data_IF_751199272289
#
_entry.id   IF_751199272289
#
_cell.length_a   1.000
_cell.length_b   1.000
_cell.length_c   1.000
_cell.angle_alpha   90.00
_cell.angle_beta   90.00
_cell.angle_gamma   90.00
#
_symmetry.space_group_name_H-M   'P 1'
#
loop_
_entity.id
_entity.type
_entity.pdbx_description
1 polymer ?
#
# COMPACT_ATOMS: atom_id res chain seq x y z
N UNK A 1 40.59 5.00 61.48
CA UNK A 1 39.43 4.64 61.23
C UNK A 1 39.33 4.71 59.75
N UNK A 2 39.22 3.98 59.16
CA UNK A 2 38.85 4.34 57.59
C UNK A 2 38.45 5.36 56.55
N UNK A 3 39.00 6.23 55.59
CA UNK A 3 38.60 6.40 54.78
C UNK A 3 37.25 6.64 53.96
N UNK A 4 36.70 8.02 53.77
CA UNK A 4 36.36 8.36 52.57
C UNK A 4 35.00 7.62 52.03
N UNK A 5 33.89 8.17 52.03
CA UNK A 5 33.02 8.08 50.57
C UNK A 5 31.77 9.40 50.55
N UNK A 6 32.08 10.20 49.25
CA UNK A 6 31.42 11.16 49.36
C UNK A 6 30.56 10.97 48.40
N UNK A 7 29.38 11.54 48.88
CA UNK A 7 27.77 11.43 48.38
C UNK A 7 27.13 12.75 48.18
N UNK A 8 27.13 13.16 47.01
CA UNK A 8 26.40 14.30 46.46
C UNK A 8 25.23 14.89 46.69
N UNK A 9 24.67 15.95 47.43
CA UNK A 9 23.71 16.61 47.80
C UNK A 9 22.60 17.13 46.52
N UNK A 10 21.57 17.26 46.35
CA UNK A 10 20.92 17.80 45.47
C UNK A 10 20.60 18.90 45.09
N UNK A 11 20.09 19.66 43.76
CA UNK A 11 19.39 21.10 43.87
C UNK A 11 18.39 20.95 43.01
N UNK A 12 17.50 21.52 43.18
CA UNK A 12 16.06 21.46 42.48
C UNK A 12 15.81 21.98 41.36
N UNK A 13 15.34 21.68 40.13
CA UNK A 13 15.36 21.96 39.30
C UNK A 13 13.70 21.56 38.36
N UNK A 14 13.26 23.10 38.74
CA UNK A 14 11.62 23.31 37.99
C UNK A 14 11.03 22.69 36.43
N UNK A 15 10.36 21.55 36.62
CA UNK A 15 10.02 20.69 35.55
C UNK A 15 8.19 20.49 35.32
N UNK A 16 7.72 21.42 35.60
CA UNK A 16 6.06 21.21 35.76
C UNK A 16 5.49 21.33 34.62
N UNK A 17 5.96 21.76 33.48
CA UNK A 17 4.74 22.13 32.52
C UNK A 17 5.20 21.22 30.75
N UNK A 18 6.21 21.00 30.58
CA UNK A 18 6.07 20.69 29.39
C UNK A 18 5.30 19.05 29.25
N UNK A 19 5.22 18.00 29.81
CA UNK A 19 4.97 16.85 30.11
C UNK A 19 3.40 16.66 30.11
N UNK A 20 2.53 17.65 30.83
CA UNK A 20 1.15 17.81 30.84
C UNK A 20 0.75 18.57 29.51
N UNK A 21 1.33 19.03 28.47
CA UNK A 21 1.26 19.68 27.62
C UNK A 21 1.52 19.04 26.41
N UNK A 22 2.18 17.61 26.40
CA UNK A 22 2.45 16.53 25.58
C UNK A 22 1.28 15.87 25.70
N UNK A 23 0.96 15.13 26.91
CA UNK A 23 -0.52 14.41 27.37
C UNK A 23 -1.57 14.84 26.59
N UNK A 24 -1.68 16.11 26.59
CA UNK A 24 -3.15 16.28 26.33
C UNK A 24 -3.16 16.61 25.07
N UNK A 25 -2.19 17.05 24.14
CA UNK A 25 -2.35 16.84 22.67
C UNK A 25 -1.99 15.45 22.42
N UNK A 26 -1.54 14.35 23.00
CA UNK A 26 -1.74 12.98 22.48
C UNK A 26 -3.29 12.27 23.21
N UNK A 27 -3.97 12.55 24.19
CA UNK A 27 -5.07 12.41 24.62
C UNK A 27 -5.96 12.67 23.90
N UNK A 28 -5.98 14.11 22.82
CA UNK A 28 -7.00 14.65 22.27
C UNK A 28 -6.94 13.87 20.78
N UNK A 29 -6.04 13.35 20.26
CA UNK A 29 -5.98 12.35 19.22
C UNK A 29 -6.95 11.12 19.45
N UNK A 30 -6.80 10.82 20.42
CA UNK A 30 -7.72 9.06 20.74
C UNK A 30 -8.94 9.45 21.37
N UNK A 31 -9.33 10.46 22.24
CA UNK A 31 -10.84 10.44 22.64
C UNK A 31 -11.43 10.43 21.47
N UNK A 32 -12.59 9.43 20.92
CA UNK A 32 -13.23 9.24 19.98
C UNK A 32 -14.54 9.93 20.50
N UNK A 33 -15.31 10.73 20.74
CA UNK A 33 -16.85 11.39 21.92
C UNK A 33 -18.07 10.58 20.39
N UNK A 34 -17.77 10.60 19.00
CA UNK A 34 -18.95 10.68 18.26
C UNK A 34 -18.86 9.80 17.34
N UNK A 35 -19.80 8.88 16.56
CA UNK A 35 -19.79 8.40 15.28
C UNK A 35 -20.17 9.36 14.41
N UNK A 36 -18.96 9.80 13.61
CA UNK A 36 -19.28 10.82 12.59
C UNK A 36 -19.85 11.95 13.16
N UNK A 37 -20.91 12.12 13.17
CA UNK A 37 -21.27 13.50 13.74
C UNK A 37 -22.62 13.06 14.89
N UNK A 38 -22.59 11.79 15.40
CA UNK A 38 -23.66 11.24 15.77
C UNK A 38 -22.61 11.40 17.42
N UNK A 39 -23.59 12.05 18.43
CA UNK A 39 -23.17 11.51 19.73
C UNK A 39 -22.93 10.14 20.49
N UNK A 40 -21.62 9.64 20.85
CA UNK A 40 -21.83 8.50 21.58
C UNK A 40 -23.03 8.83 22.73
N UNK A 41 -24.07 7.53 22.96
CA UNK A 41 -24.86 7.42 23.72
C UNK A 41 -24.70 7.01 25.12
N UNK A 42 -23.70 5.89 25.20
CA UNK A 42 -23.30 4.86 25.79
C UNK A 42 -21.97 4.36 26.66
N UNK A 43 -21.92 3.27 26.72
CA UNK A 43 -20.82 2.79 28.12
C UNK A 43 -20.10 2.43 26.57
N UNK A 44 -18.96 3.27 26.87
CA UNK A 44 -18.06 3.28 25.44
C UNK A 44 -16.72 2.54 25.95
N UNK A 45 -16.55 1.58 24.99
CA UNK A 45 -14.85 0.75 25.01
C UNK A 45 -14.02 0.98 23.88
N UNK A 46 -12.33 0.78 24.32
CA UNK A 46 -11.58 1.11 23.23
C UNK A 46 -12.15 -0.51 22.43
N UNK A 47 -11.82 -0.25 20.92
CA UNK A 47 -11.26 -1.04 20.07
C UNK A 47 -10.19 -1.87 19.79
N UNK A 48 -9.93 -2.96 20.21
CA UNK A 48 -8.78 -3.82 20.03
C UNK A 48 -7.83 -3.41 18.49
N UNK A 49 -8.74 -3.07 17.28
CA UNK A 49 -8.01 -2.59 16.00
C UNK A 49 -7.46 -1.31 16.04
N UNK A 50 -8.55 0.11 16.28
CA UNK A 50 -8.26 1.32 15.82
C UNK A 50 -7.57 2.36 17.19
N UNK A 51 -7.89 1.10 18.75
CA UNK A 51 -7.48 2.01 20.11
C UNK A 51 -8.25 3.37 20.07
N UNK A 52 -9.42 3.20 19.11
CA UNK A 52 -10.64 4.30 20.07
C UNK A 52 -11.61 4.01 20.61
N UNK A 53 -12.03 4.64 21.50
CA UNK A 53 -13.47 4.34 22.14
C UNK A 53 -14.63 4.54 21.16
N UNK A 54 -15.64 3.46 21.50
CA UNK A 54 -16.73 3.33 20.89
C UNK A 54 -17.72 2.69 21.55
N UNK A 55 -18.94 3.24 21.48
CA UNK A 55 -20.67 2.08 22.22
C UNK A 55 -21.09 1.48 21.18
N UNK A 56 -20.86 1.91 19.79
CA UNK A 56 -21.36 0.62 18.79
C UNK A 56 -20.12 -0.15 18.22
N UNK A 57 -20.46 -1.64 18.28
CA UNK A 57 -19.42 -2.50 17.51
C UNK A 57 -20.63 -4.01 17.24
N UNK A 58 -19.48 -4.30 16.04
CA UNK A 58 -19.87 -5.43 15.74
C UNK A 58 -19.28 -6.66 15.81
N UNK A 59 -20.16 -7.62 15.72
CA UNK A 59 -19.84 -8.67 16.13
C UNK A 59 -20.31 -9.69 15.52
N UNK A 60 -19.24 -11.12 15.05
CA UNK A 60 -19.76 -12.22 14.11
C UNK A 60 -19.78 -13.48 14.86
N UNK A 61 -20.02 -14.45 14.11
CA UNK A 61 -20.29 -15.80 14.63
C UNK A 61 -18.60 -16.45 15.50
N UNK A 62 -17.77 -15.68 15.27
CA UNK A 62 -16.85 -15.56 15.91
C UNK A 62 -16.22 -15.08 17.61
N UNK A 63 -17.48 -14.15 17.86
CA UNK A 63 -17.28 -13.57 19.04
C UNK A 63 -16.47 -12.75 19.56
N UNK A 64 -15.74 -12.12 18.47
CA UNK A 64 -15.14 -11.07 18.34
C UNK A 64 -15.37 -9.81 18.20
N UNK A 65 -15.73 -8.66 19.03
CA UNK A 65 -16.15 -7.63 19.16
C UNK A 65 -15.19 -6.01 18.05
N UNK A 66 -15.54 -6.12 17.08
CA UNK A 66 -14.77 -4.66 16.68
C UNK A 66 -15.56 -3.16 16.81
N UNK A 67 -15.30 -1.96 16.79
CA UNK A 67 -16.29 -0.90 16.85
C UNK A 67 -16.93 -0.94 15.53
N UNK A 68 -17.84 -0.11 15.39
CA UNK A 68 -18.56 -0.25 13.57
C UNK A 68 -17.66 0.52 12.51
N UNK A 69 -16.53 1.51 13.03
CA UNK A 69 -15.90 2.03 12.36
C UNK A 69 -14.73 1.15 11.62
N UNK A 70 -14.27 0.26 12.13
CA UNK A 70 -13.43 -0.79 11.89
C UNK A 70 -13.92 -1.74 11.06
N UNK A 71 -15.10 -2.09 11.56
CA UNK A 71 -16.46 -3.34 10.86
C UNK A 71 -16.64 -2.32 9.30
N UNK A 72 -16.96 -0.90 9.27
CA UNK A 72 -17.12 -0.58 7.88
C UNK A 72 -16.02 -0.89 7.17
N UNK A 73 -14.74 0.12 7.83
CA UNK A 73 -13.41 -0.15 7.08
C UNK A 73 -13.15 -1.57 6.61
N UNK A 74 -13.14 -2.71 6.74
CA UNK A 74 -12.59 -4.19 6.40
C UNK A 74 -13.89 -4.22 5.64
N UNK A 75 -15.32 -4.44 5.89
CA UNK A 75 -16.18 -5.30 5.27
C UNK A 75 -16.69 -4.09 4.42
N UNK A 76 -16.53 -3.10 4.48
CA UNK A 76 -17.48 -2.18 3.11
C UNK A 76 -16.72 -1.56 2.26
N UNK A 77 -15.14 -1.16 3.28
CA UNK A 77 -14.15 -0.06 2.26
C UNK A 77 -13.44 -1.54 1.45
N UNK A 78 -12.57 -2.26 2.14
CA UNK A 78 -11.53 -3.00 2.10
C UNK A 78 -11.95 -4.49 1.71
N UNK A 79 -13.05 -4.69 1.33
CA UNK A 79 -14.06 -5.74 1.34
C UNK A 79 -13.59 -7.20 1.80
N UNK A 80 -12.72 -6.89 2.85
CA UNK A 80 -12.45 -8.08 3.81
C UNK A 80 -14.05 -8.75 4.66
N UNK A 81 -13.61 -10.07 4.64
CA UNK A 81 -14.56 -10.71 5.29
C UNK A 81 -14.34 -11.70 6.58
N UNK A 82 -12.91 -11.51 6.69
CA UNK A 82 -12.12 -12.69 7.77
C UNK A 82 -11.78 -11.44 9.10
N UNK A 83 -12.41 -12.37 10.11
CA UNK A 83 -11.99 -11.38 11.24
C UNK A 83 -10.30 -11.30 11.66
N UNK A 84 -10.14 -10.02 12.11
CA UNK A 84 -9.31 -9.29 12.13
C UNK A 84 -8.25 -10.41 13.31
N UNK A 85 -9.05 -10.68 14.48
CA UNK A 85 -8.46 -11.86 15.73
C UNK A 85 -8.24 -12.86 14.98
N UNK A 86 -8.99 -14.08 14.70
CA UNK A 86 -9.43 -15.39 14.69
C UNK A 86 -9.01 -15.68 13.12
N UNK A 87 -9.27 -14.91 12.10
CA UNK A 87 -9.19 -15.10 10.97
C UNK A 87 -10.21 -16.15 10.07
N UNK A 88 -11.04 -16.48 11.12
CA UNK A 88 -12.42 -16.58 10.77
C UNK A 88 -12.98 -16.11 10.18
N UNK A 89 -14.13 -16.17 8.77
CA UNK A 89 -14.59 -16.04 7.92
C UNK A 89 -16.16 -15.68 8.45
N UNK A 90 -16.34 -14.42 8.19
CA UNK A 90 -17.51 -13.55 9.28
C UNK A 90 -18.58 -13.78 8.22
N UNK A 91 -19.68 -14.57 8.16
CA UNK A 91 -20.80 -14.37 7.04
C UNK A 91 -21.24 -13.45 7.20
N UNK A 92 -21.99 -12.79 8.50
CA UNK A 92 -22.80 -12.15 9.24
C UNK A 92 -22.32 -11.12 10.34
N UNK A 93 -22.46 -9.70 10.08
CA UNK A 93 -21.95 -9.34 11.20
C UNK A 93 -23.09 -7.93 12.17
N UNK A 94 -23.46 -8.65 13.30
CA UNK A 94 -24.87 -7.94 13.84
C UNK A 94 -23.89 -6.47 14.52
N UNK A 95 -24.81 -5.39 14.60
CA UNK A 95 -24.22 -4.20 15.13
C UNK A 95 -25.20 -4.29 16.21
N UNK A 96 -24.34 -4.25 17.19
CA UNK A 96 -25.08 -4.06 18.59
C UNK A 96 -24.31 -2.69 19.56
N UNK A 97 -25.20 -2.05 20.43
CA UNK A 97 -24.48 -1.17 21.71
C UNK A 97 -24.09 -2.00 22.87
N UNK A 98 -22.86 -1.43 23.38
CA UNK A 98 -22.26 -1.86 24.27
C UNK A 98 -22.77 -1.78 25.57
N UNK A 99 -23.77 -1.38 25.90
CA UNK A 99 -24.58 -1.33 27.33
C UNK A 99 -25.19 -2.45 26.81
N UNK A 100 -25.28 -3.62 25.95
CA UNK A 100 -26.05 -4.57 26.09
C UNK A 100 -24.81 -6.08 26.51
N UNK A 101 -23.42 -5.68 26.79
CA UNK A 101 -22.67 -6.73 26.70
C UNK A 101 -22.43 -7.40 28.57
N UNK A 102 -23.75 -7.06 28.75
CA UNK A 102 -23.67 -8.26 30.22
C UNK A 102 -23.97 -9.46 29.69
N UNK A 103 -23.48 -10.15 30.11
CA UNK A 103 -23.31 -11.65 29.68
C UNK A 103 -24.51 -12.57 29.97
N UNK A 104 -25.62 -12.22 30.42
CA UNK A 104 -27.07 -12.54 31.29
C UNK A 104 -27.97 -12.12 30.68
N UNK A 105 -28.13 -11.50 29.65
CA UNK A 105 -29.31 -10.76 28.92
C UNK A 105 -29.24 -11.03 27.59
N UNK A 106 -28.13 -12.24 27.40
CA UNK A 106 -28.06 -12.54 25.78
C UNK A 106 -29.06 -12.80 24.70
N UNK A 107 -30.19 -13.59 25.42
CA UNK A 107 -30.89 -14.70 23.88
C UNK A 107 -32.31 -13.52 23.93
N UNK A 108 -32.83 -13.59 24.57
CA UNK A 108 -34.57 -12.55 24.36
C UNK A 108 -34.31 -11.50 23.74
N UNK A 109 -33.92 -10.37 23.79
CA UNK A 109 -34.09 -9.25 23.20
C UNK A 109 -33.50 -9.27 21.64
N UNK A 110 -32.69 -9.72 21.72
CA UNK A 110 -31.92 -9.99 20.16
C UNK A 110 -32.49 -10.42 18.84
N UNK A 111 -33.72 -11.35 19.51
CA UNK A 111 -34.75 -12.08 18.40
C UNK A 111 -35.93 -11.01 17.84
N UNK A 112 -36.24 -9.90 18.47
CA UNK A 112 -37.40 -9.53 18.24
C UNK A 112 -36.80 -7.55 17.48
N UNK A 113 -35.61 -6.90 17.25
CA UNK A 113 -35.54 -5.59 17.08
C UNK A 113 -34.79 -5.69 15.69
N UNK A 114 -34.67 -6.10 14.92
CA UNK A 114 -34.08 -5.78 13.39
C UNK A 114 -34.44 -4.62 12.87
N UNK A 115 -33.47 -3.50 12.96
CA UNK A 115 -33.84 -2.56 11.77
C UNK A 115 -33.66 -2.86 10.54
N UNK A 116 -34.61 -2.65 9.23
CA UNK A 116 -34.15 -2.86 7.96
C UNK A 116 -33.12 -1.63 7.61
N UNK A 117 -32.41 -2.21 6.60
CA UNK A 117 -31.40 -0.97 5.64
C UNK A 117 -31.03 -1.65 4.15
N UNK A 118 -31.09 -0.97 3.62
CA UNK A 118 -30.73 -1.63 2.12
C UNK A 118 -29.53 -2.04 1.83
N UNK A 119 -28.57 -1.64 3.03
CA UNK A 119 -27.10 -2.44 3.31
C UNK A 119 -27.25 -3.31 3.96
N UNK A 120 -27.99 -3.87 4.59
CA UNK A 120 -28.13 -5.25 5.33
C UNK A 120 -28.47 -6.47 4.29
N UNK A 121 -28.41 -6.63 3.06
CA UNK A 121 -28.46 -7.37 2.22
C UNK A 121 -26.98 -7.84 1.65
N UNK A 122 -26.75 -6.55 1.43
CA UNK A 122 -25.40 -6.27 0.78
C UNK A 122 -24.38 -6.87 1.24
N UNK A 123 -23.93 -6.52 2.63
CA UNK A 123 -22.84 -6.63 3.14
C UNK A 123 -23.28 -7.58 4.36
N UNK A 124 -24.23 -8.36 4.41
CA UNK A 124 -24.65 -9.34 5.46
C UNK A 124 -24.46 -8.42 6.55
N UNK A 125 -24.97 -7.21 6.78
CA UNK A 125 -25.21 -6.62 8.64
C UNK A 125 -26.66 -6.47 8.73
N UNK A 126 -26.91 -6.73 10.10
CA UNK A 126 -28.07 -6.42 11.39
C UNK A 126 -27.79 -5.18 12.42
N UNK A 127 -29.01 -4.62 12.30
CA UNK A 127 -28.67 -3.83 13.32
C UNK A 127 -29.64 -3.90 14.34
N UNK A 128 -29.14 -3.77 15.68
CA UNK A 128 -30.04 -3.91 16.34
C UNK A 128 -31.33 -2.50 16.70
N UNK A 129 -30.88 -1.56 17.07
CA UNK A 129 -31.53 -0.34 16.99
C UNK A 129 -31.21 0.65 15.78
N UNK A 130 -32.27 1.85 15.98
CA UNK A 130 -32.07 2.86 14.86
C UNK A 130 -30.97 3.97 15.07
N UNK A 131 -30.56 3.75 16.56
CA UNK A 131 -29.12 4.77 16.85
C UNK A 131 -28.13 4.18 15.83
N UNK A 132 -28.09 2.74 15.86
CA UNK A 132 -26.98 2.32 15.31
C UNK A 132 -26.89 2.30 13.58
N UNK A 133 -28.21 2.38 13.25
CA UNK A 133 -28.20 2.92 11.81
C UNK A 133 -27.84 4.13 11.58
N UNK A 134 -28.13 4.80 12.54
CA UNK A 134 -28.15 6.69 12.23
C UNK A 134 -26.44 6.36 11.96
N UNK A 135 -25.95 5.27 13.32
CA UNK A 135 -24.37 5.90 13.29
C UNK A 135 -23.52 5.46 12.11
N UNK A 136 -23.78 4.65 11.58
CA UNK A 136 -23.73 3.62 10.39
C UNK A 136 -23.58 4.78 9.19
N UNK A 137 -25.07 5.08 8.90
CA UNK A 137 -25.20 6.06 7.57
C UNK A 137 -24.26 7.34 8.05
N UNK A 138 -23.94 8.17 9.16
CA UNK A 138 -22.84 8.75 9.73
C UNK A 138 -21.78 8.83 8.99
N UNK A 139 -21.15 7.51 8.66
CA UNK A 139 -19.82 7.24 8.63
C UNK A 139 -19.86 7.24 7.32
N UNK A 140 -20.65 6.61 6.35
CA UNK A 140 -20.31 6.16 5.04
C UNK A 140 -21.49 7.74 3.90
N UNK A 141 -22.04 8.53 4.79
CA UNK A 141 -22.41 9.86 4.57
C UNK A 141 -20.78 10.81 3.43
N UNK A 142 -21.41 11.22 2.74
CA UNK A 142 -20.12 11.82 1.36
C UNK A 142 -20.55 13.34 1.90
N UNK A 143 -19.63 13.75 2.51
CA UNK A 143 -19.76 15.39 2.89
C UNK A 143 -18.45 16.21 2.42
N UNK A 144 -18.87 17.34 2.26
CA UNK A 144 -17.92 17.99 1.50
C UNK A 144 -16.82 18.48 2.74
N UNK A 145 -15.48 18.64 3.56
CA UNK A 145 -15.07 19.30 4.55
C UNK A 145 -14.89 20.81 4.18
N UNK A 146 -15.14 21.43 3.16
CA UNK A 146 -14.29 23.16 2.91
C UNK A 146 -15.89 23.39 3.49
N UNK A 147 -17.11 23.02 2.56
CA UNK A 147 -18.83 23.58 3.03
C UNK A 147 -18.63 23.04 4.63
N UNK A 148 -18.54 22.42 5.29
CA UNK A 148 -18.56 21.69 6.58
C UNK A 148 -18.12 22.83 7.37
N UNK A 149 -16.84 23.35 7.34
CA UNK A 149 -16.20 24.60 7.91
C UNK A 149 -16.69 25.41 7.81
N UNK A 150 -17.39 25.81 7.21
CA UNK A 150 -18.46 27.05 6.80
C UNK A 150 -19.68 26.73 6.75
N UNK A 151 -20.03 26.09 7.75
CA UNK A 151 -21.19 25.83 8.04
C UNK A 151 -22.70 25.92 7.25
N UNK A 152 -22.27 25.48 5.93
CA UNK A 152 -22.95 25.32 4.73
C UNK A 152 -23.03 23.86 4.50
N UNK A 153 -22.81 22.65 4.84
CA UNK A 153 -23.06 21.22 5.41
C UNK A 153 -23.81 20.78 3.98
N UNK A 154 -23.08 20.34 2.91
CA UNK A 154 -23.38 19.90 1.74
C UNK A 154 -23.40 18.34 1.62
N UNK A 155 -24.70 17.56 1.34
CA UNK A 155 -24.46 15.92 1.16
C UNK A 155 -24.41 15.23 -0.07
N UNK A 156 -23.31 14.53 -0.27
CA UNK A 156 -23.41 13.76 -1.63
C UNK A 156 -24.16 12.33 -1.95
N UNK A 157 -24.42 11.74 -2.62
CA UNK A 157 -24.66 10.59 -2.89
C UNK A 157 -23.42 9.72 -3.13
N UNK A 158 -22.91 10.17 -3.49
CA UNK A 158 -21.83 9.04 -3.86
C UNK A 158 -20.40 9.78 -4.26
N UNK A 159 -19.53 9.36 -3.57
CA UNK A 159 -18.00 10.13 -3.40
C UNK A 159 -17.48 10.65 -5.10
N UNK A 160 -17.72 10.01 -6.32
CA UNK A 160 -17.63 11.03 -7.19
C UNK A 160 -18.87 12.39 -7.42
N UNK A 161 -19.69 12.67 -7.19
CA UNK A 161 -20.32 13.76 -7.02
C UNK A 161 -19.91 14.57 -6.33
N UNK A 162 -19.40 14.06 -4.82
CA UNK A 162 -18.46 14.80 -3.60
C UNK A 162 -17.08 15.35 -4.41
N UNK A 163 -16.60 14.65 -5.05
CA UNK A 163 -15.45 14.71 -6.06
C UNK A 163 -15.60 16.35 -6.99
N UNK A 164 -16.21 15.78 -7.55
CA UNK A 164 -17.26 16.99 -8.61
C UNK A 164 -17.50 18.04 -8.05
N UNK A 165 -18.08 18.45 -6.77
CA UNK A 165 -18.06 19.78 -6.41
C UNK A 165 -16.97 20.23 -5.96
N UNK A 166 -16.22 19.62 -5.13
CA UNK A 166 -14.99 20.14 -4.53
C UNK A 166 -13.84 20.36 -5.71
N UNK A 167 -13.84 20.26 -6.45
CA UNK A 167 -13.21 20.06 -7.97
C UNK A 167 -14.11 21.47 -8.23
N UNK A 168 -14.84 21.84 -8.59
CA UNK A 168 -16.00 22.96 -9.28
C UNK A 168 -16.24 24.01 -8.76
N UNK A 169 -16.29 24.20 -7.24
CA UNK A 169 -16.87 25.08 -6.26
C UNK A 169 -15.44 25.49 -5.92
N UNK A 170 -14.64 24.62 -5.19
CA UNK A 170 -13.95 25.11 -4.25
C UNK A 170 -12.27 24.74 -4.59
N UNK A 171 -11.87 24.27 -6.15
CA UNK A 171 -10.72 24.05 -6.93
C UNK A 171 -9.84 23.52 -6.29
N UNK A 172 -10.37 22.50 -5.26
CA UNK A 172 -9.78 21.50 -4.52
C UNK A 172 -9.75 19.84 -5.42
N UNK A 173 -8.48 19.05 -5.47
CA UNK A 173 -9.04 18.05 -5.79
C UNK A 173 -8.70 16.50 -4.70
N UNK A 174 -8.96 15.84 -4.98
CA UNK A 174 -8.82 14.64 -4.38
C UNK A 174 -7.45 13.56 -5.01
N UNK A 175 -6.41 13.15 -4.49
CA UNK A 175 -5.45 12.14 -5.22
C UNK A 175 -6.02 11.01 -5.48
N UNK A 176 -5.87 11.01 -7.13
CA UNK A 176 -6.46 9.27 -7.73
C UNK A 176 -6.14 8.54 -7.52
N UNK A 177 -4.91 8.47 -6.82
CA UNK A 177 -3.81 7.21 -6.26
C UNK A 177 -4.12 6.78 -4.94
N UNK A 178 -4.17 7.75 -4.06
CA UNK A 178 -4.72 7.39 -3.00
C UNK A 178 -6.15 6.87 -2.64
N UNK A 179 -7.12 7.68 -3.78
CA UNK A 179 -8.72 7.19 -3.40
C UNK A 179 -8.76 5.84 -4.15
N UNK A 180 -7.93 5.47 -4.82
CA UNK A 180 -7.94 3.80 -5.43
C UNK A 180 -7.01 3.06 -4.49
N UNK A 181 -6.56 3.11 -4.02
CA UNK A 181 -5.52 2.15 -2.96
C UNK A 181 -5.46 2.31 -1.40
N UNK A 182 -6.33 3.75 -1.29
CA UNK A 182 -6.03 3.47 0.26
C UNK A 182 -7.67 3.47 0.68
N UNK A 183 -7.83 2.46 1.74
CA UNK A 183 -9.43 2.08 2.19
C UNK A 183 -9.54 3.26 3.58
N UNK A 184 -9.74 4.48 2.73
CA UNK A 184 -10.09 5.14 3.83
C UNK A 184 -12.21 5.77 4.08
N UNK A 185 -12.38 6.36 4.60
CA UNK A 185 -13.47 6.63 4.93
C UNK A 185 -13.43 8.26 3.86
N UNK A 186 -14.69 8.87 3.45
CA UNK A 186 -14.97 10.09 2.65
C UNK A 186 -14.11 10.78 3.17
N UNK A 187 -14.54 11.13 4.86
CA UNK A 187 -14.44 12.21 5.87
C UNK A 187 -12.95 12.29 5.95
N UNK A 188 -12.42 11.32 6.12
CA UNK A 188 -10.92 11.11 6.32
C UNK A 188 -9.60 11.49 5.46
N UNK A 189 -10.30 11.52 3.91
CA UNK A 189 -9.52 12.05 2.76
C UNK A 189 -9.02 13.33 2.60
N UNK A 190 -8.28 13.13 2.66
CA UNK A 190 -7.50 14.64 2.14
C UNK A 190 -7.65 15.27 0.84
N UNK A 191 -7.64 16.35 0.79
CA UNK A 191 -8.69 17.26 -0.51
C UNK A 191 -6.67 18.42 -0.21
N UNK A 192 -6.52 18.95 -1.82
CA UNK A 192 -5.67 19.57 -2.36
C UNK A 192 -5.87 20.38 -2.67
N UNK A 193 -4.98 21.58 -2.35
CA UNK A 193 -4.97 22.88 -3.73
C UNK A 193 -3.94 22.37 -4.79
N UNK A 194 -4.31 22.69 -5.84
CA UNK A 194 -3.16 21.99 -7.29
C UNK A 194 -1.46 22.37 -6.56
N UNK A 195 -1.03 23.03 -5.95
CA UNK A 195 0.02 23.44 -5.60
C UNK A 195 0.26 22.01 -4.38
N UNK A 196 -0.19 22.11 -3.37
CA UNK A 196 -0.23 20.81 -2.71
C UNK A 196 -0.10 19.65 -3.20
N UNK A 197 -0.55 19.74 -4.17
CA UNK A 197 -1.17 17.89 -5.17
C UNK A 197 0.19 17.64 -5.45
N UNK A 198 0.54 18.35 -6.29
CA UNK A 198 2.38 18.60 -7.00
C UNK A 198 3.19 18.14 -5.83
N UNK A 199 3.04 18.70 -4.71
CA UNK A 199 3.78 18.66 -3.70
C UNK A 199 3.89 17.10 -2.92
N UNK A 200 2.37 17.09 -2.88
CA UNK A 200 2.08 15.68 -2.24
C UNK A 200 2.33 14.40 -3.39
N UNK A 201 2.27 14.57 -4.13
CA UNK A 201 2.86 13.50 -5.60
C UNK A 201 4.13 13.44 -5.52
N UNK A 202 4.77 14.32 -5.33
CA UNK A 202 6.66 14.56 -5.33
C UNK A 202 7.23 13.87 -3.92
N UNK A 203 6.60 14.37 -2.79
CA UNK A 203 7.51 14.12 -1.58
C UNK A 203 6.71 13.69 -0.68
N UNK A 204 5.29 13.57 -0.55
CA UNK A 204 4.34 13.05 -0.22
C UNK A 204 3.71 14.40 1.27
N UNK A 205 3.00 14.28 2.39
CA UNK A 205 2.38 14.84 2.94
C UNK A 205 3.31 15.23 4.35
N UNK A 206 3.97 16.58 4.35
CA UNK A 206 4.27 17.44 5.39
C UNK A 206 4.32 16.73 6.92
N UNK A 207 2.90 16.58 6.71
CA UNK A 207 2.85 15.63 8.08
C UNK A 207 2.48 14.43 8.33
N UNK A 208 3.11 13.39 7.05
CA UNK A 208 2.86 12.15 7.00
C UNK A 208 4.17 11.67 6.55
N UNK A 209 4.95 11.57 7.46
CA UNK A 209 6.54 10.91 6.88
C UNK A 209 6.38 9.74 6.73
N UNK A 210 5.53 8.89 6.54
CA UNK A 210 5.17 7.56 6.26
C UNK A 210 5.13 6.84 4.61
N UNK A 211 4.27 8.40 3.74
CA UNK A 211 4.43 7.91 2.59
C UNK A 211 5.11 9.03 1.62
N UNK A 212 6.37 8.77 1.54
CA UNK A 212 7.30 9.68 0.78
C UNK A 212 6.51 9.91 -0.51
N UNK A 213 5.52 10.38 -0.83
CA UNK A 213 4.77 10.54 -2.47
C UNK A 213 4.78 9.31 -3.31
N UNK A 214 4.33 9.43 -4.48
CA UNK A 214 4.13 8.61 -5.48
C UNK A 214 5.21 8.06 -6.69
N UNK A 215 6.13 7.13 -6.57
CA UNK A 215 6.99 7.39 -7.72
C UNK A 215 7.16 7.30 -8.87
N UNK A 216 7.60 7.76 -9.76
CA UNK A 216 7.67 7.86 -11.04
C UNK A 216 8.05 6.76 -11.85
N UNK A 217 7.65 6.03 -12.80
CA UNK A 217 8.53 5.21 -13.41
C UNK A 217 9.44 5.40 -14.05
N UNK A 218 10.70 5.10 -14.37
CA UNK A 218 11.74 5.61 -14.66
C UNK A 218 12.13 5.82 -16.23
N UNK A 219 11.02 4.80 -16.95
CA UNK A 219 11.07 4.91 -18.44
C UNK A 219 10.02 5.45 -18.73
N UNK A 220 8.40 5.61 -18.10
CA UNK A 220 7.92 6.47 -18.78
C UNK A 220 6.74 7.44 -17.89
N UNK A 221 5.97 7.93 -18.62
CA UNK A 221 5.12 9.07 -17.20
C UNK A 221 4.55 8.74 -16.34
N UNK A 222 4.20 7.26 -16.39
CA UNK A 222 3.15 7.00 -15.44
C UNK A 222 3.90 6.81 -14.13
N UNK A 223 2.87 7.07 -12.90
CA UNK A 223 3.20 7.06 -11.58
C UNK A 223 2.18 6.21 -10.84
N UNK A 224 2.30 6.06 -9.79
CA UNK A 224 2.31 4.93 -8.58
C UNK A 224 2.02 4.93 -7.26
N UNK A 225 1.03 4.04 -6.67
CA UNK A 225 1.12 4.63 -5.22
C UNK A 225 2.09 4.30 -4.64
N UNK A 226 3.26 3.27 -4.86
CA UNK A 226 4.16 2.98 -3.76
C UNK A 226 5.03 2.91 -4.30
N UNK A 227 6.02 1.98 -4.00
CA UNK A 227 7.29 1.61 -4.97
C UNK A 227 7.43 0.26 -5.09
N UNK A 228 6.68 -0.26 -4.12
CA UNK A 228 5.94 -1.52 -4.76
C UNK A 228 4.92 -1.94 -6.09
N UNK A 229 3.93 -1.15 -6.12
CA UNK A 229 2.91 -1.17 -7.22
C UNK A 229 4.29 -0.68 -8.54
N UNK A 230 5.55 0.07 -8.33
CA UNK A 230 5.85 0.59 -9.34
C UNK A 230 7.03 -0.30 -10.02
N UNK A 231 7.59 -1.55 -8.79
CA UNK A 231 8.43 -2.05 -9.14
C UNK A 231 7.42 -3.66 -10.05
N UNK A 232 6.49 -3.87 -9.64
CA UNK A 232 5.80 -4.80 -10.69
C UNK A 232 5.24 -4.40 -11.84
N UNK A 233 5.22 -2.92 -12.06
CA UNK A 233 4.80 -2.21 -13.21
C UNK A 233 6.45 -2.39 -14.59
N UNK A 234 6.97 -2.16 -13.49
CA UNK A 234 8.86 -2.42 -14.12
C UNK A 234 8.97 -3.77 -14.57
N UNK A 235 8.72 -4.59 -14.22
CA UNK A 235 8.70 -6.01 -14.21
C UNK A 235 7.81 -6.47 -15.38
N UNK A 236 6.60 -6.08 -15.89
CA UNK A 236 5.48 -5.94 -16.86
C UNK A 236 5.99 -5.72 -17.62
N UNK A 237 6.05 -4.29 -17.66
CA UNK A 237 5.85 -3.35 -18.86
C UNK A 237 7.48 -2.97 -19.31
N UNK A 238 8.64 -3.42 -18.50
CA UNK A 238 9.60 -2.77 -19.53
C UNK A 238 10.75 -4.01 -19.29
N UNK A 239 11.69 -4.43 -19.71
CA UNK A 239 12.79 -4.79 -20.19
C UNK A 239 13.85 -4.80 -18.73
N UNK A 240 14.42 -5.89 -18.51
CA UNK A 240 15.20 -6.40 -17.37
C UNK A 240 15.75 -8.18 -18.15
N UNK A 241 17.13 -7.78 -17.40
CA UNK A 241 18.01 -9.02 -17.02
C UNK A 241 17.63 -10.46 -16.44
N UNK A 242 17.33 -11.58 -16.87
CA UNK A 242 17.28 -12.16 -16.18
C UNK A 242 18.14 -12.58 -15.43
N UNK A 243 19.53 -13.18 -16.23
CA UNK A 243 20.21 -13.60 -15.03
C UNK A 243 20.94 -12.83 -14.12
N UNK A 244 20.90 -11.30 -14.51
CA UNK A 244 21.58 -10.49 -13.08
C UNK A 244 20.23 -10.60 -11.90
N UNK A 245 18.85 -10.72 -12.19
CA UNK A 245 18.00 -10.78 -11.51
C UNK A 245 17.96 -11.81 -10.65
N UNK A 246 18.52 -13.32 -11.40
CA UNK A 246 19.07 -14.56 -10.50
C UNK A 246 19.69 -14.64 -9.75
N UNK A 247 21.42 -13.55 -10.43
CA UNK A 247 22.71 -13.75 -9.43
C UNK A 247 22.32 -12.95 -8.41
N UNK A 248 21.21 -12.18 -7.82
CA UNK A 248 20.64 -11.36 -6.59
C UNK A 248 21.10 -10.41 -6.84
N UNK A 249 21.39 -9.98 -8.19
CA UNK A 249 21.32 -8.16 -8.78
C UNK A 249 20.55 -7.40 -9.57
N UNK A 250 19.42 -7.68 -8.09
CA UNK A 250 17.62 -7.38 -9.17
C UNK A 250 18.20 -5.94 -9.06
N UNK A 251 16.78 -5.16 -9.89
CA UNK A 251 16.66 -3.91 -10.45
C UNK A 251 17.67 -3.36 -11.41
N UNK A 252 18.08 -3.73 -12.41
CA UNK A 252 18.38 -3.34 -13.59
C UNK A 252 17.17 -3.74 -14.74
N UNK A 253 16.57 -2.68 -15.33
CA UNK A 253 15.54 -1.91 -15.78
C UNK A 253 16.19 -1.43 -17.08
N UNK A 254 15.48 -1.20 -18.20
CA UNK A 254 15.93 -1.02 -19.41
C UNK A 254 14.65 -0.63 -20.30
N UNK A 255 14.46 0.40 -21.23
CA UNK A 255 14.20 1.33 -21.49
C UNK A 255 13.48 0.25 -23.30
N UNK A 256 14.22 0.13 -23.73
CA UNK A 256 14.36 -0.52 -25.09
C UNK A 256 15.27 -2.20 -24.92
N UNK A 257 14.76 -2.93 -25.63
CA UNK A 257 15.06 -4.30 -26.53
C UNK A 257 16.81 -4.29 -26.55
N UNK A 258 17.07 -3.31 -26.84
CA UNK A 258 18.47 -2.60 -27.87
C UNK A 258 19.59 -2.42 -26.75
N UNK A 259 18.96 -1.94 -25.55
CA UNK A 259 20.15 -1.44 -24.50
C UNK A 259 19.59 -2.89 -23.58
N UNK A 260 19.31 -3.54 -23.52
CA UNK A 260 19.03 -5.00 -23.01
C UNK A 260 20.39 -5.82 -23.70
N UNK A 261 20.05 -5.84 -24.91
CA UNK A 261 20.87 -6.58 -25.58
C UNK A 261 22.52 -6.32 -25.46
N UNK A 262 22.79 -4.55 -25.30
CA UNK A 262 23.93 -4.07 -25.38
C UNK A 262 24.64 -4.59 -23.69
N UNK A 263 23.61 -5.03 -23.01
CA UNK A 263 24.33 -5.11 -21.49
C UNK A 263 24.29 -6.82 -21.81
N UNK A 264 23.49 -7.38 -22.37
CA UNK A 264 24.08 -8.58 -22.50
C UNK A 264 25.77 -8.72 -22.80
N UNK A 265 25.84 -7.94 -24.08
CA UNK A 265 27.04 -8.30 -24.93
C UNK A 265 28.18 -7.85 -23.47
N UNK A 266 28.33 -7.00 -22.60
CA UNK A 266 29.50 -6.14 -22.33
C UNK A 266 29.32 -7.22 -20.63
N UNK A 267 28.54 -7.70 -20.49
CA UNK A 267 28.36 -8.21 -18.73
C UNK A 267 27.83 -9.85 -18.51
N UNK A 268 27.39 -10.57 -20.15
CA UNK A 268 26.94 -11.92 -20.20
C UNK A 268 27.38 -12.58 -20.83
N UNK A 269 27.43 -13.65 -21.43
CA UNK A 269 27.69 -14.35 -22.37
C UNK A 269 26.70 -14.81 -23.33
N UNK A 270 26.83 -14.05 -24.58
CA UNK A 270 25.78 -13.93 -25.83
C UNK A 270 26.30 -14.91 -26.97
N UNK A 271 25.14 -15.83 -27.14
CA UNK A 271 25.16 -16.56 -27.99
C UNK A 271 24.66 -15.59 -29.76
N UNK A 272 26.27 -15.92 -30.86
CA UNK A 272 26.40 -15.31 -31.98
C UNK A 272 25.96 -15.82 -32.73
N UNK A 273 25.39 -16.96 -32.91
CA UNK A 273 24.89 -17.57 -33.75
C UNK A 273 23.56 -17.80 -34.36
N UNK A 274 22.99 -17.71 -35.54
CA UNK A 274 21.76 -17.53 -36.42
C UNK A 274 20.85 -16.79 -35.89
N UNK A 275 19.68 -17.17 -35.81
CA UNK A 275 18.69 -16.23 -35.07
C UNK A 275 18.79 -15.98 -33.52
N UNK A 276 19.42 -17.06 -32.60
CA UNK A 276 19.98 -16.58 -31.00
C UNK A 276 20.42 -15.18 -30.99
N UNK A 277 21.45 -15.19 -32.00
CA UNK A 277 21.70 -13.65 -32.47
C UNK A 277 20.67 -11.73 -32.17
N UNK A 278 20.24 -12.73 -33.07
CA UNK A 278 19.19 -11.27 -33.41
C UNK A 278 17.84 -11.52 -31.97
N UNK A 279 17.56 -12.54 -31.33
CA UNK A 279 16.82 -12.64 -30.18
C UNK A 279 17.52 -12.16 -29.10
N UNK A 280 19.12 -11.99 -29.27
CA UNK A 280 19.83 -11.76 -28.08
C UNK A 280 19.36 -12.68 -26.61
N UNK A 281 20.28 -13.84 -27.42
CA UNK A 281 20.07 -15.24 -25.89
C UNK A 281 21.53 -14.70 -25.34
N UNK A 282 21.51 -15.18 -24.19
CA UNK A 282 22.25 -14.82 -23.24
C UNK A 282 22.78 -15.60 -21.88
N UNK A 283 23.52 -16.00 -21.84
CA UNK A 283 23.81 -17.21 -20.53
C UNK A 283 24.92 -16.68 -19.39
N UNK A 284 24.64 -16.92 -17.78
CA UNK A 284 25.50 -16.41 -16.72
C UNK A 284 27.19 -17.48 -17.24
N UNK A 285 26.98 -18.59 -17.35
CA UNK A 285 28.31 -19.07 -17.99
C UNK A 285 27.95 -19.85 -19.31
N UNK A 286 30.10 -20.19 -18.96
CA UNK A 286 30.31 -20.42 -20.99
C UNK A 286 29.78 -21.75 -20.95
N UNK A 287 29.62 -22.58 -20.06
CA UNK A 287 29.17 -23.74 -20.18
C UNK A 287 27.61 -24.06 -20.06
N UNK A 288 26.91 -23.17 -19.76
CA UNK A 288 25.08 -23.11 -20.57
C UNK A 288 25.45 -22.70 -22.28
N UNK A 289 26.15 -22.00 -22.63
CA UNK A 289 26.22 -21.66 -23.89
C UNK A 289 26.91 -23.11 -24.86
N UNK A 290 28.09 -23.91 -24.17
CA UNK A 290 28.07 -24.98 -24.63
C UNK A 290 27.10 -26.14 -24.79
N UNK A 291 26.24 -25.77 -24.06
CA UNK A 291 25.02 -26.92 -23.59
C UNK A 291 24.24 -26.53 -24.77
N UNK A 292 23.94 -24.92 -25.03
CA UNK A 292 23.13 -24.27 -25.84
C UNK A 292 23.48 -24.90 -27.63
N UNK A 293 24.42 -24.83 -27.65
CA UNK A 293 25.31 -25.09 -28.83
C UNK A 293 24.48 -26.00 -29.96
N UNK A 294 24.70 -27.47 -29.48
CA UNK A 294 24.08 -28.72 -30.07
C UNK A 294 22.74 -28.11 -29.89
N UNK A 295 21.94 -27.54 -29.23
CA UNK A 295 20.32 -27.29 -29.73
C UNK A 295 20.14 -26.44 -30.62
N UNK A 296 20.95 -26.04 -31.10
CA UNK A 296 20.78 -25.08 -32.10
C UNK A 296 20.83 -25.75 -33.73
N UNK A 297 21.95 -26.41 -33.49
CA UNK A 297 21.99 -27.58 -35.39
C UNK A 297 21.36 -28.23 -34.88
N UNK A 298 20.98 -29.45 -34.28
CA UNK A 298 19.41 -30.04 -34.18
C UNK A 298 17.82 -28.94 -34.88
N UNK A 299 17.45 -27.83 -34.21
CA UNK A 299 16.59 -27.46 -34.77
C UNK A 299 16.90 -26.66 -36.21
N UNK A 300 17.92 -26.70 -36.67
CA UNK A 300 18.41 -25.72 -38.07
C UNK A 300 18.01 -26.94 -38.94
N UNK A 301 18.23 -28.30 -38.42
CA UNK A 301 17.85 -29.28 -39.11
C UNK A 301 16.80 -29.74 -39.12
N UNK A 302 15.53 -29.54 -38.45
CA UNK A 302 13.72 -29.79 -38.84
C UNK A 302 13.51 -28.37 -39.60
N UNK A 303 14.02 -27.11 -39.10
CA UNK A 303 13.53 -25.90 -39.68
C UNK A 303 13.94 -25.92 -41.66
N UNK A 304 14.87 -26.24 -41.40
CA UNK A 304 15.10 -26.72 -43.00
C UNK A 304 14.35 -27.75 -44.13
N UNK A 305 13.27 -28.48 -43.23
CA UNK A 305 12.13 -29.92 -44.59
C UNK A 305 10.98 -28.97 -43.90
N UNK A 306 10.67 -27.94 -43.93
CA UNK A 306 8.98 -27.33 -44.10
C UNK A 306 8.66 -26.13 -44.28
N UNK A 307 8.27 -25.70 -45.46
CA UNK A 307 7.74 -24.12 -45.73
C UNK A 307 7.13 -23.22 -44.31
N UNK A 308 7.60 -21.72 -44.90
CA UNK A 308 7.29 -21.41 -43.86
C UNK A 308 5.94 -20.96 -43.07
N UNK A 309 5.82 -21.13 -42.21
CA UNK A 309 4.50 -20.53 -41.63
C UNK A 309 4.08 -19.17 -40.89
N UNK A 310 3.16 -18.69 -41.66
CA UNK A 310 3.14 -17.11 -41.10
C UNK A 310 2.86 -16.81 -39.65
N UNK A 311 3.61 -15.53 -38.83
CA UNK A 311 3.41 -15.08 -37.70
C UNK A 311 3.26 -16.01 -36.77
N UNK A 312 4.30 -16.65 -35.70
CA UNK A 312 4.23 -16.94 -34.34
C UNK A 312 4.23 -15.82 -33.39
N UNK A 313 3.46 -15.91 -32.39
CA UNK A 313 3.33 -14.77 -30.98
C UNK A 313 4.16 -15.79 -30.47
N UNK A 314 5.40 -15.34 -29.70
CA UNK A 314 6.08 -15.80 -28.51
C UNK A 314 5.73 -15.69 -27.17
N UNK A 315 4.36 -15.41 -26.88
CA UNK A 315 4.50 -15.84 -25.47
C UNK A 315 4.93 -16.43 -25.03
N UNK A 316 6.43 -16.26 -24.35
CA UNK A 316 7.24 -16.86 -23.32
C UNK A 316 6.71 -18.46 -22.19
N UNK A 317 6.46 -19.69 -22.69
CA UNK A 317 6.24 -20.46 -21.86
C UNK A 317 7.12 -20.66 -20.20
N UNK A 318 6.16 -21.18 -19.56
CA UNK A 318 7.20 -21.26 -18.03
C UNK A 318 8.02 -22.47 -17.86
N UNK A 319 9.31 -21.97 -17.62
CA UNK A 319 10.48 -22.86 -17.08
C UNK A 319 9.75 -23.03 -15.42
N UNK A 320 10.30 -24.18 -14.73
CA UNK A 320 9.60 -24.69 -13.86
C UNK A 320 10.59 -24.08 -12.43
N UNK A 321 10.11 -23.57 -11.64
CA UNK A 321 10.80 -22.52 -10.02
C UNK A 321 11.62 -24.29 -9.98
N UNK A 322 12.75 -24.22 -9.76
CA UNK A 322 13.83 -24.45 -8.61
C UNK A 322 13.20 -23.72 -7.03
N UNK A 323 13.00 -24.00 -6.29
CA UNK A 323 12.79 -23.27 -4.81
C UNK A 323 14.26 -23.91 -4.44
N UNK A 324 14.90 -22.67 -4.10
CA UNK A 324 16.03 -22.42 -3.19
C UNK A 324 16.11 -21.40 -2.42
N UNK A 325 15.82 -21.95 -1.18
CA UNK A 325 15.65 -20.65 0.39
C UNK A 325 16.41 -20.00 0.64
N UNK A 326 15.85 -19.06 0.83
CA UNK A 326 16.75 -18.12 2.33
C UNK A 326 17.33 -16.99 1.81
N UNK A 327 16.79 -15.82 2.92
CA UNK A 327 17.63 -14.77 3.73
C UNK A 327 17.93 -13.78 2.93
N UNK A 328 17.40 -12.70 3.74
CA UNK A 328 17.24 -11.14 3.15
C UNK A 328 18.89 -10.59 3.33
N UNK A 329 19.54 -10.07 3.01
CA UNK A 329 20.32 -8.78 2.74
C UNK A 329 20.32 -7.83 2.04
N UNK A 330 20.00 -6.51 1.72
CA UNK A 330 19.94 -5.25 1.33
C UNK A 330 21.27 -4.80 0.46
N UNK A 331 21.80 -4.27 -0.52
CA UNK A 331 21.71 -3.20 -0.59
C UNK A 331 21.12 -2.13 -1.81
N UNK A 332 20.77 -0.98 -1.42
CA UNK A 332 20.92 -0.05 -2.37
C UNK A 332 22.41 0.12 -2.97
N UNK A 333 22.29 0.52 -4.72
CA UNK A 333 22.81 1.52 -5.02
C UNK A 333 22.48 2.15 -6.42
N UNK A 334 22.25 3.31 -6.89
CA UNK A 334 21.77 3.59 -8.40
C UNK A 334 22.57 4.30 -8.78
N UNK A 335 23.93 3.89 -9.63
CA UNK A 335 24.34 4.77 -10.42
C UNK A 335 24.18 5.73 -11.68
N UNK A 336 23.91 6.67 -11.91
CA UNK A 336 23.78 7.33 -12.80
C UNK A 336 25.36 7.74 -13.25
N UNK A 337 25.37 7.70 -14.77
CA UNK A 337 26.44 7.42 -15.38
C UNK A 337 26.14 8.35 -16.17
N UNK A 338 27.01 10.00 -15.68
CA UNK A 338 27.21 10.90 -16.58
C UNK A 338 28.51 10.85 -17.01
N UNK A 339 28.82 10.94 -18.27
CA UNK A 339 29.62 11.38 -19.31
C UNK A 339 30.40 12.50 -18.88
N UNK A 340 31.97 12.22 -18.77
CA UNK A 340 33.17 13.12 -19.29
C UNK A 340 34.27 12.79 -19.59
N UNK A 341 34.96 13.01 -21.23
CA UNK A 341 35.60 12.60 -21.64
C UNK A 341 37.11 13.96 -20.68
N UNK A 342 38.02 13.77 -20.96
CA UNK A 342 39.55 14.35 -21.22
C UNK A 342 40.80 13.74 -21.04
N UNK A 343 40.95 13.19 -21.69
CA UNK A 343 42.78 12.53 -21.84
C UNK A 343 43.69 13.49 -21.66
N UNK A 344 44.75 13.23 -20.51
CA UNK A 344 46.01 13.57 -20.64
C UNK A 344 47.13 12.76 -20.32
N UNK A 345 48.08 12.34 -21.05
CA UNK A 345 49.07 11.59 -20.39
C UNK A 345 50.29 12.40 -19.35
N UNK A 346 50.86 11.61 -18.39
CA UNK A 346 52.33 11.51 -18.54
C UNK A 346 52.90 10.76 -16.88
N UNK A 347 53.72 10.11 -16.84
CA UNK A 347 54.87 9.53 -16.24
C UNK A 347 55.08 9.62 -14.91
N UNK A 348 55.19 9.06 -14.28
CA UNK A 348 56.42 8.82 -13.46
C UNK A 348 56.40 9.04 -12.07
N UNK A 349 57.12 8.47 -11.09
CA UNK A 349 58.11 8.17 -9.73
C UNK A 349 57.56 8.11 -8.40
N UNK A 350 57.94 7.19 -7.58
CA UNK A 350 58.20 7.32 -6.40
C UNK A 350 57.71 8.08 -5.27
N UNK A 351 57.26 7.37 -4.33
CA UNK A 351 57.75 7.24 -3.00
C UNK A 351 56.58 6.26 -2.01
#
# INVERSE_FOLDING_TARGET
LMSQANTISKRNGSGGNRTKRFDRRFNERFSRTKHGDIEMEGFVVECNICCRESDAFGIGDCNHPFCMECVIRLRIIAKINSCPTCRADIDKVKFLYYKFFSFLFKFLLVLFFMVEHPDCERYKLQFTSDYLVRCYNSYLVHICLICEKKDERREFKNFASLNQHVYMVHKFEFCNLCTEHLDLLSRERRIYSRLDMDRHIRSGDPDNSSLRGHPKCLFCDKRFFDEEYRYKHLRKEHFFCQICDNTGCNNFFFESHRNLIDHYKKDHIVCEEGECKKLGIAFETELELKIHKPSIETLEYQVNSVAPPTAFNMQMRDFPRLKVSSNKTEPNQIEKSSKNTTAVSFMAHDI
#
